data_IF_653743973454
#
_entry.id   IF_653743973454
#
_cell.length_a   1.000
_cell.length_b   1.000
_cell.length_c   1.000
_cell.angle_alpha   90.00
_cell.angle_beta   90.00
_cell.angle_gamma   90.00
#
_symmetry.space_group_name_H-M   'P 1'
#
loop_
_entity.id
_entity.type
_entity.pdbx_description
1 polymer ?
#
# COMPACT_ATOMS: atom_id res chain seq x y z
N UNK A 1 -10.77 -18.31 -7.31
CA UNK A 1 -9.89 -17.66 -7.68
C UNK A 1 -10.34 -16.92 -9.01
N UNK A 2 -10.68 -15.68 -9.16
CA UNK A 2 -10.67 -14.67 -10.22
C UNK A 2 -9.54 -13.92 -11.09
N UNK A 3 -9.22 -15.45 -11.60
CA UNK A 3 -8.01 -14.58 -12.64
C UNK A 3 -8.44 -13.87 -13.21
N UNK A 4 -7.58 -12.87 -13.53
CA UNK A 4 -7.87 -11.80 -14.80
C UNK A 4 -6.98 -11.97 -15.75
N UNK A 5 -7.69 -11.88 -16.82
CA UNK A 5 -6.68 -11.87 -18.43
C UNK A 5 -5.80 -10.31 -18.32
N UNK A 6 -4.66 -10.42 -18.48
CA UNK A 6 -3.73 -9.13 -18.20
C UNK A 6 -4.33 -7.86 -19.05
N UNK A 7 -5.36 -7.90 -19.75
CA UNK A 7 -5.59 -6.78 -20.39
C UNK A 7 -6.78 -5.87 -19.68
N UNK A 8 -7.49 -7.01 -18.86
CA UNK A 8 -8.28 -6.42 -18.05
C UNK A 8 -7.92 -6.34 -16.69
N UNK A 9 -7.03 -6.77 -16.22
CA UNK A 9 -5.98 -6.77 -15.14
C UNK A 9 -5.14 -5.30 -14.95
N UNK A 10 -4.74 -4.64 -16.65
CA UNK A 10 -4.09 -3.35 -16.71
C UNK A 10 -5.31 -2.06 -16.77
N UNK A 11 -6.65 -2.67 -17.45
CA UNK A 11 -7.66 -1.39 -17.56
C UNK A 11 -8.19 -1.27 -15.82
N UNK A 12 -8.07 -2.19 -15.06
CA UNK A 12 -8.44 -2.10 -13.67
C UNK A 12 -7.34 -1.51 -12.92
N UNK A 13 -6.00 -1.43 -13.05
CA UNK A 13 -5.08 -0.57 -12.50
C UNK A 13 -5.19 1.23 -13.02
N UNK A 14 -5.68 1.20 -14.02
CA UNK A 14 -5.61 2.28 -14.74
C UNK A 14 -6.69 3.21 -13.90
N UNK A 15 -8.30 2.58 -14.02
CA UNK A 15 -9.83 3.15 -13.48
C UNK A 15 -9.08 3.23 -12.22
N UNK A 16 -8.64 2.34 -11.21
CA UNK A 16 -7.94 2.45 -9.70
C UNK A 16 -6.98 3.75 -9.83
N UNK A 17 -6.19 4.11 -11.05
CA UNK A 17 -4.95 5.69 -10.68
C UNK A 17 -6.10 6.90 -10.87
N UNK A 18 -7.07 6.45 -11.89
CA UNK A 18 -7.59 7.81 -11.92
C UNK A 18 -8.75 8.31 -10.98
N UNK A 19 -9.12 7.07 -10.10
CA UNK A 19 -9.86 7.26 -8.77
C UNK A 19 -9.37 8.15 -8.07
N UNK A 20 -7.75 7.86 -7.65
CA UNK A 20 -7.25 8.44 -6.98
C UNK A 20 -7.00 10.11 -7.34
N UNK A 21 -6.75 10.38 -8.50
CA UNK A 21 -6.85 11.39 -9.47
C UNK A 21 -7.92 12.85 -8.91
N UNK A 22 -9.03 12.21 -8.81
CA UNK A 22 -10.35 12.51 -8.61
C UNK A 22 -10.74 12.57 -7.19
N UNK A 23 -9.84 11.98 -6.29
CA UNK A 23 -10.35 12.46 -4.74
C UNK A 23 -9.83 13.28 -4.20
N UNK A 24 -10.66 14.17 -3.20
CA UNK A 24 -10.80 15.28 -2.31
C UNK A 24 -9.37 15.51 -1.55
N UNK A 25 -8.98 16.22 -1.84
CA UNK A 25 -7.40 16.93 -0.92
C UNK A 25 -7.62 16.51 0.87
N UNK A 26 -8.42 16.85 1.06
CA UNK A 26 -9.45 15.83 2.51
C UNK A 26 -8.92 14.48 2.53
N UNK A 27 -9.56 13.86 1.73
CA UNK A 27 -9.39 12.36 1.80
C UNK A 27 -8.23 11.92 1.77
N UNK A 28 -7.62 12.98 0.32
CA UNK A 28 -5.74 11.86 -0.09
C UNK A 28 -5.18 12.39 1.30
N UNK A 29 -5.29 13.32 1.87
CA UNK A 29 -4.59 14.37 3.06
C UNK A 29 -4.59 12.41 4.29
N UNK A 30 -5.88 12.72 4.83
CA UNK A 30 -6.31 11.57 5.72
C UNK A 30 -5.79 10.06 5.37
N UNK A 31 -5.70 9.70 4.12
CA UNK A 31 -5.56 8.10 3.86
C UNK A 31 -4.13 8.04 3.81
N UNK A 32 -3.43 9.60 3.35
CA UNK A 32 -2.12 9.15 3.33
C UNK A 32 -1.27 9.14 4.24
N UNK A 33 -1.58 10.22 5.39
CA UNK A 33 -1.44 10.06 6.86
C UNK A 33 -1.36 8.94 7.56
N UNK A 34 -2.69 8.19 7.88
CA UNK A 34 -3.05 6.84 8.19
C UNK A 34 -1.79 5.57 7.22
N UNK A 35 -1.75 5.61 6.26
CA UNK A 35 -1.20 4.83 5.82
C UNK A 35 -0.02 5.13 6.18
N UNK A 36 0.87 6.34 6.23
CA UNK A 36 2.35 5.96 7.04
C UNK A 36 2.22 5.91 8.29
N UNK A 37 1.33 5.91 9.21
CA UNK A 37 0.96 5.52 10.11
C UNK A 37 0.99 4.01 10.65
N UNK A 38 1.06 3.50 9.77
CA UNK A 38 -0.11 2.15 9.67
C UNK A 38 1.30 1.24 9.32
N UNK A 39 2.51 1.69 8.74
CA UNK A 39 3.16 1.35 7.64
C UNK A 39 5.04 1.75 8.97
N UNK A 40 5.16 3.12 9.55
CA UNK A 40 5.25 3.09 10.72
C UNK A 40 5.50 2.28 11.61
N UNK A 41 4.28 1.73 12.37
CA UNK A 41 4.15 0.83 12.92
C UNK A 41 4.69 -0.64 12.64
N UNK A 42 4.14 -0.63 11.53
CA UNK A 42 4.86 -2.40 10.99
C UNK A 42 6.25 -2.41 10.81
N UNK A 43 7.04 -1.41 10.56
CA UNK A 43 8.47 -0.87 10.29
C UNK A 43 8.55 -1.45 11.87
N UNK A 44 8.28 -0.80 12.90
CA UNK A 44 8.58 -0.79 14.51
C UNK A 44 8.69 -2.03 15.00
N UNK A 45 7.31 -3.19 14.48
CA UNK A 45 6.98 -4.03 15.11
C UNK A 45 8.21 -5.35 14.04
N UNK A 46 8.89 -5.34 13.05
CA UNK A 46 9.06 -5.91 12.59
C UNK A 46 11.02 -5.78 13.18
N UNK A 47 11.34 -4.64 13.07
CA UNK A 47 12.33 -4.34 13.91
C UNK A 47 12.50 -5.12 15.02
N UNK A 48 11.44 -5.10 16.22
CA UNK A 48 10.99 -5.48 17.06
C UNK A 48 11.44 -6.77 17.27
N UNK A 49 11.18 -7.70 16.50
CA UNK A 49 10.85 -8.89 16.32
C UNK A 49 12.72 -9.22 15.60
N UNK A 50 13.05 -8.51 14.81
CA UNK A 50 14.36 -8.85 14.42
C UNK A 50 15.56 -8.79 15.81
N UNK A 51 15.43 -7.68 16.34
CA UNK A 51 15.81 -7.31 17.76
C UNK A 51 15.63 -8.42 18.91
N UNK A 52 14.69 -8.75 18.87
CA UNK A 52 14.50 -9.71 19.89
C UNK A 52 14.65 -11.12 19.66
N UNK A 53 14.49 -11.70 18.69
CA UNK A 53 14.81 -12.96 18.26
C UNK A 53 15.96 -13.04 17.27
N UNK A 54 16.64 -11.95 17.27
CA UNK A 54 18.36 -12.38 16.34
C UNK A 54 18.45 -12.58 14.80
N UNK A 55 17.02 -12.67 14.54
CA UNK A 55 16.53 -13.13 12.89
C UNK A 55 16.10 -12.29 12.23
N UNK A 56 16.77 -11.63 11.20
CA UNK A 56 16.52 -10.44 10.27
C UNK A 56 15.78 -11.17 9.19
N UNK A 57 15.38 -12.48 9.11
CA UNK A 57 14.64 -13.07 7.99
C UNK A 57 13.20 -12.96 8.91
N UNK A 58 12.94 -13.18 10.04
CA UNK A 58 11.57 -13.34 10.83
C UNK A 58 10.96 -11.90 10.36
N UNK A 59 11.80 -10.86 10.98
CA UNK A 59 11.70 -9.43 10.95
C UNK A 59 10.89 -8.90 9.36
N UNK A 60 11.67 -9.56 8.36
CA UNK A 60 11.05 -9.58 7.23
C UNK A 60 10.18 -10.25 6.46
N UNK A 61 10.03 -11.47 6.74
CA UNK A 61 8.71 -11.47 6.63
C UNK A 61 7.34 -11.31 7.36
N UNK A 62 7.69 -10.40 8.46
CA UNK A 62 6.64 -10.45 9.47
C UNK A 62 5.92 -8.75 9.24
N UNK A 63 7.31 -8.09 8.41
CA UNK A 63 7.10 -6.93 7.61
C UNK A 63 5.68 -6.50 6.76
N UNK A 64 5.74 -7.54 5.95
CA UNK A 64 4.26 -7.36 4.87
C UNK A 64 2.70 -7.20 5.39
N UNK A 65 2.57 -7.69 6.91
CA UNK A 65 1.27 -6.88 7.73
C UNK A 65 1.08 -5.16 7.57
N UNK A 66 2.21 -4.67 7.63
CA UNK A 66 1.78 -3.24 7.53
C UNK A 66 1.06 -2.89 5.99
N UNK A 67 1.41 -3.67 4.84
CA UNK A 67 0.83 -3.61 3.39
C UNK A 67 -0.66 -3.84 3.26
N UNK A 68 -0.64 -5.28 4.11
CA UNK A 68 -1.92 -5.72 4.41
C UNK A 68 -3.14 -5.23 4.99
N UNK A 69 -2.63 -4.62 6.35
CA UNK A 69 -3.67 -3.44 6.52
C UNK A 69 -3.60 -2.63 6.11
N UNK A 70 -2.79 -1.82 5.11
CA UNK A 70 -3.36 -0.74 4.12
C UNK A 70 -4.57 -1.32 2.98
N UNK A 71 -4.48 -2.42 2.37
CA UNK A 71 -5.12 -2.39 1.55
C UNK A 71 -6.19 -3.24 2.32
N UNK A 72 -6.39 -3.72 3.68
CA UNK A 72 -7.91 -3.45 3.65
C UNK A 72 -8.71 -2.79 4.68
N UNK A 73 -7.57 -1.27 4.61
CA UNK A 73 -8.16 -0.07 5.48
C UNK A 73 -8.50 0.64 4.47
N UNK A 74 -8.13 0.43 3.04
CA UNK A 74 -8.41 0.98 1.72
C UNK A 74 -7.36 2.35 1.47
N UNK A 75 -5.80 2.98 2.77
CA UNK A 75 -5.21 3.92 2.64
C UNK A 75 -4.28 3.38 1.61
N UNK A 76 -3.88 4.80 1.42
CA UNK A 76 -3.59 5.62 -0.04
C UNK A 76 -2.11 5.12 0.67
N UNK A 77 -0.80 4.63 0.12
CA UNK A 77 0.51 4.55 0.14
C UNK A 77 0.96 5.51 -0.86
N UNK A 78 2.25 6.39 -1.14
CA UNK A 78 2.74 7.20 -1.66
C UNK A 78 3.59 6.47 -2.84
N UNK A 79 3.99 5.36 -2.34
CA UNK A 79 4.95 4.66 -3.29
C UNK A 79 3.80 3.93 -4.51
N UNK A 80 2.51 3.33 -3.64
CA UNK A 80 1.37 2.51 -4.52
C UNK A 80 0.74 3.93 -5.71
N UNK A 81 0.56 5.46 -4.94
CA UNK A 81 -0.34 6.09 -6.18
C UNK A 81 0.81 6.74 -7.18
N UNK A 82 2.21 6.79 -6.46
CA UNK A 82 3.09 6.82 -8.02
C UNK A 82 3.59 5.61 -8.81
N UNK A 83 2.93 4.68 -8.53
CA UNK A 83 2.83 3.77 -9.72
C UNK A 83 1.51 4.27 -10.10
N UNK A 84 0.16 4.49 -9.48
CA UNK A 84 -1.29 4.10 -10.48
C UNK A 84 -1.85 5.23 -11.07
N UNK A 85 -1.32 6.73 -10.72
CA UNK A 85 -1.84 7.83 -11.24
C UNK A 85 -1.23 8.47 -12.54
N UNK A 86 0.42 7.97 -12.70
CA UNK A 86 1.06 8.11 -14.09
C UNK A 86 0.48 7.06 -15.37
N UNK A 87 -0.04 6.21 -15.03
CA UNK A 87 -1.13 5.10 -15.68
C UNK A 87 -1.82 5.13 -16.00
N UNK A 88 -2.77 6.38 -15.23
CA UNK A 88 -3.96 7.06 -15.55
C UNK A 88 -3.87 8.43 -16.54
N UNK A 89 -3.11 8.51 -16.75
CA UNK A 89 -2.32 9.85 -17.47
C UNK A 89 -2.27 9.51 -18.63
N UNK A 90 -1.18 8.21 -18.91
CA UNK A 90 -0.80 7.75 -20.26
C UNK A 90 -1.75 6.81 -21.22
#
# INVERSE_FOLDING_TARGET
>A
MSYLEPSEFVTKMVDSGESKVYMSTKDTVIRAYMAGAVLGLAAMFAITVMVKTGSPILGAVLFPVGFIMLYLMKFDLLTGVFTLVPLAWL
#
